data_IF_645365561500
#
_entry.id   IF_645365561500
#
_cell.length_a   1.000
_cell.length_b   1.000
_cell.length_c   1.000
_cell.angle_alpha   90.00
_cell.angle_beta   90.00
_cell.angle_gamma   90.00
#
_symmetry.space_group_name_H-M   'P 1'
#
loop_
_entity.id
_entity.type
_entity.pdbx_description
1 polymer ?
#
# COMPACT_ATOMS: atom_id res chain seq x y z
N UNK A 1 10.25 19.37 -12.87
CA UNK A 1 10.15 18.60 -12.46
C UNK A 1 9.23 17.68 -12.57
N UNK A 2 9.79 17.54 -13.69
CA UNK A 2 9.31 16.46 -14.13
C UNK A 2 10.05 15.26 -13.39
N UNK A 3 10.85 14.97 -12.49
CA UNK A 3 10.74 13.72 -12.23
C UNK A 3 9.52 12.78 -11.99
N UNK A 4 8.13 13.20 -11.63
CA UNK A 4 7.20 12.68 -11.75
C UNK A 4 6.83 12.20 -13.21
N UNK A 5 7.68 12.54 -14.17
CA UNK A 5 7.12 12.02 -15.70
C UNK A 5 7.84 10.48 -16.05
N UNK A 6 9.04 10.48 -15.38
CA UNK A 6 9.25 9.29 -15.66
C UNK A 6 9.15 7.89 -15.17
N UNK A 7 8.55 8.20 -14.51
CA UNK A 7 7.91 7.31 -13.71
C UNK A 7 6.76 7.44 -13.34
N UNK A 8 6.02 8.03 -14.66
CA UNK A 8 4.48 8.21 -14.75
C UNK A 8 3.78 7.31 -14.56
N UNK A 9 4.30 5.98 -14.78
CA UNK A 9 3.53 4.75 -15.12
C UNK A 9 3.25 4.34 -13.22
N UNK A 10 4.25 4.55 -12.64
CA UNK A 10 4.32 4.39 -11.05
C UNK A 10 3.27 5.85 -10.51
N UNK A 11 3.39 6.54 -10.80
CA UNK A 11 3.13 7.81 -10.21
C UNK A 11 1.42 8.09 -10.45
N UNK A 12 0.77 7.71 -11.51
CA UNK A 12 -0.50 7.69 -11.92
C UNK A 12 -1.34 6.36 -10.91
N UNK A 13 0.06 5.55 -10.61
CA UNK A 13 -0.71 4.59 -9.16
C UNK A 13 -0.84 4.87 -8.06
N UNK A 14 0.58 5.68 -7.96
CA UNK A 14 1.29 5.69 -6.01
C UNK A 14 1.33 7.16 -6.08
N UNK A 15 1.01 7.95 -6.89
CA UNK A 15 1.17 9.54 -6.75
C UNK A 15 2.87 9.69 -6.48
N UNK A 16 3.76 9.51 -7.10
CA UNK A 16 5.34 10.20 -6.55
C UNK A 16 5.82 9.41 -5.46
N UNK A 17 4.95 8.62 -5.28
CA UNK A 17 6.05 7.72 -4.25
C UNK A 17 7.01 6.79 -4.94
N UNK A 18 8.12 6.91 -4.18
CA UNK A 18 9.75 6.37 -4.65
C UNK A 18 10.24 5.51 -3.77
N UNK A 19 11.70 5.18 -4.16
CA UNK A 19 12.62 4.10 -3.26
C UNK A 19 13.39 4.87 -2.19
N UNK A 20 13.09 6.53 -2.18
CA UNK A 20 13.80 6.99 -0.94
C UNK A 20 12.86 7.23 0.10
N UNK A 21 11.82 6.70 0.19
CA UNK A 21 10.90 7.22 1.08
C UNK A 21 10.66 5.78 1.97
N UNK A 22 10.48 5.58 3.27
CA UNK A 22 10.23 5.07 4.16
C UNK A 22 8.85 4.55 4.04
N UNK A 23 8.44 3.11 4.16
CA UNK A 23 7.70 2.31 3.77
C UNK A 23 7.42 1.36 5.57
N UNK A 24 6.25 1.74 5.89
CA UNK A 24 5.78 0.44 7.28
C UNK A 24 4.63 -0.03 7.06
N UNK A 25 4.75 -1.28 7.53
CA UNK A 25 3.31 -1.78 7.26
C UNK A 25 2.70 -2.07 8.77
N UNK A 26 1.50 -1.97 8.72
CA UNK A 26 0.86 -2.18 10.06
C UNK A 26 0.58 -3.40 10.60
N UNK A 27 1.28 -4.10 11.58
CA UNK A 27 1.02 -5.72 11.38
C UNK A 27 -0.16 -6.47 12.00
N UNK A 28 -0.73 -7.34 12.00
CA UNK A 28 -2.06 -7.57 12.05
C UNK A 28 -2.99 -7.30 11.01
N UNK A 29 -4.12 -7.51 10.92
CA UNK A 29 -5.48 -6.98 10.39
C UNK A 29 -5.89 -5.79 10.72
N UNK A 30 -6.12 -4.87 9.55
CA UNK A 30 -7.13 -3.59 10.00
C UNK A 30 -8.36 -3.17 9.48
N UNK A 31 -9.23 -2.61 10.53
CA UNK A 31 -10.47 -2.86 9.79
C UNK A 31 -10.45 -1.44 9.16
N UNK A 32 -11.29 -2.14 7.84
CA UNK A 32 -11.27 -1.10 6.82
C UNK A 32 -12.21 0.21 6.60
N UNK A 33 -13.07 -0.14 8.01
CA UNK A 33 -14.04 1.14 7.99
C UNK A 33 -13.10 2.58 8.49
N UNK A 34 -12.10 2.49 8.86
CA UNK A 34 -11.23 3.46 9.51
C UNK A 34 -10.77 3.89 8.64
N UNK A 35 -11.49 5.54 8.75
CA UNK A 35 -10.71 6.28 7.72
C UNK A 35 -9.18 6.87 8.16
N UNK A 36 -9.43 8.49 7.32
CA UNK A 36 -8.23 9.15 7.37
C UNK A 36 -7.51 9.39 8.76
N UNK A 37 -8.88 9.79 9.72
CA UNK A 37 -8.14 10.18 11.04
C UNK A 37 -7.89 9.15 11.89
N UNK A 38 -8.82 7.84 11.70
CA UNK A 38 -8.76 7.12 12.69
C UNK A 38 -7.32 6.24 12.26
N UNK A 39 -6.77 6.19 11.10
CA UNK A 39 -5.75 5.54 10.99
C UNK A 39 -3.86 6.00 10.90
N UNK A 40 -4.74 8.15 11.07
CA UNK A 40 -3.81 8.17 11.74
C UNK A 40 -3.54 7.75 13.39
N UNK A 41 -4.29 7.71 13.83
CA UNK A 41 -4.31 7.21 15.61
C UNK A 41 -3.93 5.76 15.12
N UNK A 42 -3.79 5.09 14.65
CA UNK A 42 -3.01 4.01 14.65
C UNK A 42 -1.32 4.25 14.51
N UNK A 43 -1.47 5.03 13.12
CA UNK A 43 -0.23 5.29 13.27
C UNK A 43 0.69 5.54 14.55
N UNK A 44 0.13 6.58 15.43
CA UNK A 44 0.66 7.67 16.41
C UNK A 44 0.78 6.30 17.78
N UNK A 45 -0.48 5.60 17.93
CA UNK A 45 -0.68 5.26 19.24
C UNK A 45 -0.09 3.60 19.24
N UNK A 46 -0.43 2.92 17.93
CA UNK A 46 0.26 1.82 17.89
C UNK A 46 1.50 1.54 17.18
N UNK A 47 1.77 2.31 15.80
CA UNK A 47 2.92 2.18 15.37
C UNK A 47 3.98 2.94 15.66
N UNK A 48 3.48 3.72 16.69
CA UNK A 48 4.64 5.06 17.32
C UNK A 48 5.39 5.62 16.53
N UNK A 49 4.51 6.04 15.39
CA UNK A 49 4.94 7.10 14.70
C UNK A 49 4.32 8.53 14.04
N UNK A 50 4.57 9.46 13.16
CA UNK A 50 3.64 10.72 13.23
C UNK A 50 3.82 10.45 11.61
N UNK A 51 2.67 10.45 11.04
CA UNK A 51 2.33 10.24 9.51
C UNK A 51 3.01 11.65 8.80
N UNK A 52 2.98 13.05 9.50
CA UNK A 52 3.16 14.21 9.35
C UNK A 52 4.79 13.88 8.68
N UNK A 53 5.51 13.37 9.38
CA UNK A 53 6.90 13.25 9.25
C UNK A 53 7.17 12.80 7.59
N UNK A 54 6.64 12.69 7.00
CA UNK A 54 6.58 12.10 5.34
C UNK A 54 6.69 10.43 5.15
N UNK A 55 6.66 9.80 5.94
CA UNK A 55 6.80 8.21 5.99
C UNK A 55 5.80 7.62 5.29
N UNK A 56 5.24 6.37 4.59
CA UNK A 56 4.10 5.65 3.80
C UNK A 56 4.24 5.07 4.91
N UNK A 57 2.83 4.98 5.42
CA UNK A 57 2.17 3.97 5.97
C UNK A 57 0.91 3.00 5.47
N UNK A 58 1.17 1.45 5.66
CA UNK A 58 0.15 0.03 4.98
C UNK A 58 -0.61 -0.53 5.73
N UNK A 59 -1.56 -0.31 5.22
CA UNK A 59 -2.78 -0.60 5.87
C UNK A 59 -3.30 -2.28 5.46
N UNK A 60 -3.47 -3.83 5.80
CA UNK A 60 -3.90 -4.55 4.92
C UNK A 60 -5.46 -4.81 5.66
N UNK A 61 -6.55 -5.35 5.09
CA UNK A 61 -7.56 -5.74 5.77
C UNK A 61 -7.03 -7.73 5.86
N UNK A 62 -8.34 -8.39 7.13
CA UNK A 62 -8.19 -9.89 7.14
C UNK A 62 -8.15 -10.43 5.80
N UNK A 63 -8.72 -10.27 4.83
CA UNK A 63 -8.77 -11.35 3.99
C UNK A 63 -7.47 -10.76 3.12
N UNK A 64 -6.77 -10.07 3.45
CA UNK A 64 -5.84 -9.86 2.17
C UNK A 64 -6.44 -9.02 1.11
N UNK A 65 -7.43 -8.21 0.94
CA UNK A 65 -8.37 -8.15 -0.45
C UNK A 65 -8.24 -6.21 -1.07
N UNK A 66 -7.56 -6.05 0.29
CA UNK A 66 -7.82 -4.36 0.39
C UNK A 66 -6.98 -4.11 0.98
N UNK A 67 -6.05 -2.96 0.88
CA UNK A 67 -5.02 -2.27 0.95
C UNK A 67 -5.64 -0.92 1.16
N UNK A 68 -4.92 -0.30 2.27
CA UNK A 68 -4.70 1.67 2.60
C UNK A 68 -3.25 1.94 2.40
N UNK A 69 -3.29 2.85 1.71
CA UNK A 69 -1.85 3.88 2.15
C UNK A 69 -2.02 5.21 2.29
N UNK A 70 -1.75 5.30 3.40
CA UNK A 70 -1.42 6.77 3.83
C UNK A 70 -0.09 7.19 4.60
N UNK A 71 -0.09 8.64 3.50
CA UNK A 71 1.50 9.52 3.53
C UNK A 71 0.94 11.24 3.41
N UNK A 72 1.46 11.69 4.22
CA UNK A 72 1.84 13.15 3.84
C UNK A 72 2.08 13.69 2.67
N UNK A 73 1.71 14.78 1.66
CA UNK A 73 2.53 15.12 0.70
C UNK A 73 1.98 16.86 0.47
N UNK A 74 2.65 17.37 0.57
CA UNK A 74 2.52 18.89 0.52
C UNK A 74 1.45 19.36 0.66
N UNK A 75 1.67 19.50 2.12
CA UNK A 75 0.72 19.95 3.87
C UNK A 75 -0.66 19.34 3.49
N UNK A 76 -0.70 17.76 3.28
CA UNK A 76 -2.19 17.06 3.06
C UNK A 76 -1.66 15.86 3.40
N UNK A 77 -2.84 15.36 3.27
CA UNK A 77 -2.84 13.63 3.42
C UNK A 77 -3.28 13.01 2.48
N UNK A 78 -2.82 11.48 1.75
CA UNK A 78 -3.29 11.19 0.97
C UNK A 78 -3.52 9.93 1.24
N UNK A 79 -4.78 9.38 1.10
CA UNK A 79 -5.31 7.58 1.09
C UNK A 79 -5.53 6.98 0.10
N UNK A 80 -4.65 6.56 -0.28
CA UNK A 80 -4.84 5.42 -1.41
C UNK A 80 -5.50 3.85 -1.32
N UNK A 81 -6.49 3.79 -1.75
CA UNK A 81 -6.95 2.81 -1.52
C UNK A 81 -7.03 1.67 -2.68
N UNK A 82 -6.59 0.38 -2.28
CA UNK A 82 -7.05 -0.50 -3.67
C UNK A 82 -7.41 -1.89 -3.14
N UNK A 83 -8.48 -2.26 -4.02
CA UNK A 83 -9.19 -3.41 -3.81
C UNK A 83 -8.98 -4.18 -4.84
N UNK A 84 -8.54 -5.62 -4.40
CA UNK A 84 -8.22 -6.55 -5.70
C UNK A 84 -9.77 -7.19 -5.93
N UNK A 85 -9.59 -7.34 -7.19
CA UNK A 85 -10.90 -8.00 -8.14
C UNK A 85 -10.80 -9.60 -8.25
N UNK A 86 -9.20 -9.98 -7.68
CA UNK A 86 -9.15 -11.29 -7.08
C UNK A 86 -7.71 -11.78 -7.09
N UNK A 87 -7.69 -12.65 -6.10
CA UNK A 87 -6.44 -13.15 -4.99
C UNK A 87 -6.43 -12.25 -4.02
N UNK A 88 -4.89 -12.18 -3.63
CA UNK A 88 -4.61 -11.53 -2.03
C UNK A 88 -3.44 -11.00 -2.48
N UNK A 89 -3.44 -10.10 -1.51
CA UNK A 89 -2.19 -9.35 -2.04
C UNK A 89 -1.09 -10.28 -1.04
N UNK A 90 0.45 -10.45 -1.23
CA UNK A 90 1.12 -11.17 -0.67
C UNK A 90 2.20 -10.18 0.18
N UNK A 91 1.91 -10.93 1.44
CA UNK A 91 2.74 -9.60 2.26
C UNK A 91 3.94 -10.21 2.87
N UNK A 92 4.77 -9.48 2.78
CA UNK A 92 6.22 -10.28 3.83
C UNK A 92 6.00 -11.05 5.05
N UNK A 93 6.58 -12.08 5.56
CA UNK A 93 7.23 -12.48 7.34
C UNK A 93 7.31 -11.85 7.82
N UNK A 94 6.59 -11.01 8.50
CA UNK A 94 7.21 -10.64 9.60
C UNK A 94 6.15 -10.80 11.31
N UNK A 95 7.17 -10.40 12.02
CA UNK A 95 6.39 -10.75 13.42
C UNK A 95 5.51 -9.69 13.88
N UNK A 96 4.23 -10.23 13.69
CA UNK A 96 2.83 -9.95 14.26
C UNK A 96 2.77 -9.40 15.28
N UNK A 97 4.06 -9.24 16.44
CA UNK A 97 3.81 -8.76 17.81
C UNK A 97 4.59 -7.02 17.47
N UNK A 98 5.20 -7.35 16.54
CA UNK A 98 6.19 -5.94 16.73
C UNK A 98 4.91 -4.90 16.27
N UNK A 99 5.24 -3.86 16.34
CA UNK A 99 4.98 -2.54 16.28
C UNK A 99 4.42 -1.79 14.77
N UNK A 100 5.84 -2.27 14.05
CA UNK A 100 5.84 -1.91 12.74
C UNK A 100 6.37 -2.91 12.25
N UNK A 101 6.59 -2.81 10.64
CA UNK A 101 7.25 -3.96 9.52
C UNK A 101 7.95 -2.89 8.40
N UNK A 102 9.52 -2.17 8.78
CA UNK A 102 9.68 -1.69 8.02
C UNK A 102 9.66 -2.41 6.49
N UNK A 103 9.34 -2.05 5.05
CA UNK A 103 9.53 -2.76 4.14
C UNK A 103 10.06 -1.49 3.08
N UNK A 104 10.66 -2.56 2.02
CA UNK A 104 11.74 -1.75 0.99
C UNK A 104 10.24 -0.71 0.07
N UNK A 105 10.66 -0.34 -0.87
CA UNK A 105 10.14 -0.03 -2.14
C UNK A 105 9.76 -1.33 -2.65
N UNK A 106 10.56 -2.01 -3.27
CA UNK A 106 10.13 -3.10 -3.71
C UNK A 106 9.28 -4.20 -3.21
N UNK A 107 9.82 -4.14 -2.33
CA UNK A 107 8.53 -5.12 -1.21
C UNK A 107 6.83 -4.84 -1.66
N UNK A 108 6.99 -3.06 -1.25
CA UNK A 108 5.67 -2.37 -1.71
C UNK A 108 4.96 -2.23 -3.51
N UNK A 109 6.03 -2.40 -4.00
CA UNK A 109 5.69 -2.37 -5.74
C UNK A 109 5.01 -3.90 -6.58
N UNK A 110 6.02 -4.82 -5.33
CA UNK A 110 5.84 -6.38 -6.14
C UNK A 110 4.07 -6.90 -5.13
N UNK A 111 4.23 -5.87 -3.68
CA UNK A 111 2.64 -6.36 -3.08
C UNK A 111 1.36 -5.77 -3.93
N UNK A 112 1.77 -4.57 -4.47
CA UNK A 112 0.91 -4.00 -5.47
C UNK A 112 0.50 -4.38 -6.80
N UNK A 113 1.61 -4.74 -7.27
CA UNK A 113 1.43 -5.12 -8.89
C UNK A 113 1.00 -6.83 -8.99
N UNK A 114 1.20 -7.35 -7.58
CA UNK A 114 0.79 -8.99 -7.49
C UNK A 114 1.60 -9.56 -8.08
N UNK A 115 3.21 -9.32 -8.39
CA UNK A 115 4.00 -9.85 -9.30
C UNK A 115 4.82 -11.27 -8.29
N UNK A 116 4.70 -10.99 -7.27
CA UNK A 116 5.66 -11.99 -7.01
C UNK A 116 5.06 -13.24 -6.49
N UNK A 117 5.37 -14.35 -6.69
CA UNK A 117 5.13 -15.73 -6.25
C UNK A 117 3.42 -15.96 -6.67
N UNK A 118 2.98 -14.73 -7.30
CA UNK A 118 1.58 -13.98 -7.97
C UNK A 118 1.08 -14.55 -9.51
N UNK A 119 2.33 -14.21 -10.00
CA UNK A 119 2.27 -14.07 -11.89
C UNK A 119 1.10 -14.66 -12.27
N UNK A 120 1.03 -15.94 -11.87
CA UNK A 120 -0.45 -16.72 -11.97
C UNK A 120 -1.52 -15.24 -11.92
N UNK A 121 -1.84 -14.89 -10.47
CA UNK A 121 -3.13 -14.29 -10.34
C UNK A 121 -2.97 -13.21 -11.00
N UNK A 122 -1.79 -12.26 -11.34
CA UNK A 122 -1.32 -11.22 -11.83
C UNK A 122 -2.31 -11.21 -13.08
N UNK A 123 -1.86 -12.34 -14.04
CA UNK A 123 -2.43 -12.57 -15.51
C UNK A 123 -4.04 -12.91 -15.20
N UNK A 124 -4.71 -13.18 -14.26
CA UNK A 124 -5.78 -13.78 -14.09
C UNK A 124 -6.35 -12.60 -13.97
N UNK A 125 -6.04 -11.77 -13.24
CA UNK A 125 -6.79 -10.05 -12.96
C UNK A 125 -6.76 -9.16 -14.28
N UNK A 126 -5.49 -9.42 -15.13
CA UNK A 126 -5.40 -8.59 -16.76
C UNK A 126 -6.28 -8.85 -17.05
N UNK A 127 -6.67 -10.55 -17.62
CA UNK A 127 -8.00 -11.13 -18.29
C UNK A 127 -9.26 -10.63 -17.75
N UNK A 128 -9.41 -11.12 -16.82
CA UNK A 128 -10.84 -10.40 -16.08
C UNK A 128 -10.83 -8.81 -16.39
N UNK A 129 -10.43 -7.75 -16.38
CA UNK A 129 -10.01 -6.32 -17.03
C UNK A 129 -10.42 -6.62 -18.15
N UNK A 130 -9.79 -7.18 -19.27
CA UNK A 130 -9.42 -7.17 -20.53
C UNK A 130 -11.39 -7.58 -20.96
N UNK A 131 -11.71 -8.69 -19.94
CA UNK A 131 -13.14 -8.99 -20.66
C UNK A 131 -14.45 -8.20 -20.21
N UNK A 132 -14.21 -7.69 -18.57
CA UNK A 132 -14.89 -6.37 -18.75
C UNK A 132 -15.02 -4.99 -19.82
N UNK A 133 -13.73 -5.04 -20.01
CA UNK A 133 -13.72 -3.66 -21.17
C UNK A 133 -14.52 -3.76 -22.69
N UNK A 134 -14.60 -5.14 -22.52
CA UNK A 134 -15.44 -5.46 -24.11
C UNK A 134 -17.01 -5.80 -24.09
#
# INVERSE_FOLDING_TARGET
>A
MPPCNYSLKFAVIMFCLNDTMRYFLCPGKTDMRKGMNSLCGVIHDKMGYDVRLGDVFIFINRQRTTMKLLHAEDGGLVLYIKRLEEGTFRLPEYDQQSKSYPMEWRDLVMMVEGINNGSAKRLKRLKALRKSDL
#
